data_IF_285692137893
#
_entry.id   IF_285692137893
#
_cell.length_a   1.000
_cell.length_b   1.000
_cell.length_c   1.000
_cell.angle_alpha   90.00
_cell.angle_beta   90.00
_cell.angle_gamma   90.00
#
_symmetry.space_group_name_H-M   'P 1'
#
loop_
_entity.id
_entity.type
_entity.pdbx_description
1 polymer ?
#
# COMPACT_ATOMS: atom_id res chain seq x y z
N UNK A 1 -9.63 7.48 21.80
CA UNK A 1 -8.24 6.49 22.51
C UNK A 1 -7.59 6.57 21.56
N UNK A 2 -6.67 6.57 21.63
CA UNK A 2 -5.11 6.50 21.00
C UNK A 2 -5.06 4.97 20.37
N UNK A 3 -4.36 4.36 19.08
CA UNK A 3 -4.09 2.89 18.76
C UNK A 3 -2.66 3.17 18.66
N UNK A 4 -1.98 1.77 18.79
CA UNK A 4 -0.99 0.93 18.34
C UNK A 4 -0.72 -0.09 18.10
N UNK A 5 0.56 -0.32 17.04
CA UNK A 5 1.02 -1.56 16.28
C UNK A 5 1.67 -1.86 17.40
N UNK A 6 1.94 -2.69 17.99
CA UNK A 6 2.69 -4.10 18.33
C UNK A 6 2.98 -5.40 18.09
N UNK A 7 2.59 -5.70 17.05
CA UNK A 7 3.22 -6.78 16.17
C UNK A 7 2.72 -6.67 15.10
N UNK A 8 3.81 -7.01 14.21
CA UNK A 8 4.12 -7.18 12.64
C UNK A 8 4.34 -8.63 11.89
N UNK A 9 3.54 -9.35 10.91
CA UNK A 9 3.64 -10.39 9.91
C UNK A 9 3.97 -10.29 8.63
N UNK A 10 4.60 -10.98 8.02
CA UNK A 10 5.19 -10.25 6.32
C UNK A 10 5.16 -12.05 5.28
N UNK A 11 3.97 -12.37 5.26
CA UNK A 11 4.92 -13.89 4.27
C UNK A 11 5.61 -13.04 3.01
N UNK A 12 6.82 -13.49 2.65
CA UNK A 12 7.06 -13.02 1.58
C UNK A 12 6.06 -13.02 0.16
N UNK A 13 6.33 -11.70 -0.28
CA UNK A 13 5.96 -11.75 -1.53
C UNK A 13 6.79 -12.20 -3.08
N UNK A 14 5.52 -12.93 -4.18
CA UNK A 14 5.69 -13.52 -4.90
C UNK A 14 5.19 -14.77 -5.85
N UNK A 15 5.58 -16.07 -5.76
CA UNK A 15 5.32 -17.08 -6.42
C UNK A 15 5.38 -18.82 -5.29
N UNK A 16 4.34 -19.16 -5.30
CA UNK A 16 4.64 -20.16 -4.01
C UNK A 16 3.34 -21.22 -4.24
N UNK A 17 3.66 -22.54 -4.24
CA UNK A 17 2.91 -23.86 -4.05
C UNK A 17 1.55 -23.93 -2.60
N UNK A 18 2.45 -22.95 -1.83
CA UNK A 18 0.98 -23.03 -0.68
C UNK A 18 -0.22 -22.26 -1.39
N UNK A 19 -1.43 -22.06 -0.77
CA UNK A 19 -2.45 -21.80 -0.89
C UNK A 19 -2.27 -19.71 -0.50
N UNK A 20 -3.40 -19.11 -0.79
CA UNK A 20 -3.34 -17.66 -0.03
C UNK A 20 -3.90 -17.49 1.47
N UNK A 21 -4.31 -18.60 1.79
CA UNK A 21 -4.86 -18.86 3.16
C UNK A 21 -3.44 -19.06 3.76
N UNK A 22 -2.67 -20.40 3.53
CA UNK A 22 -1.62 -20.91 4.25
C UNK A 22 -0.44 -19.28 4.19
N UNK A 23 -0.37 -18.68 3.48
CA UNK A 23 0.14 -17.33 3.54
C UNK A 23 -0.43 -16.31 4.24
N UNK A 24 -1.43 -16.01 4.26
CA UNK A 24 -1.71 -14.87 5.84
C UNK A 24 -1.84 -15.90 6.89
N UNK A 25 -2.26 -16.88 7.13
CA UNK A 25 -1.76 -18.24 8.19
C UNK A 25 -0.62 -17.48 8.68
N UNK A 26 0.92 -17.97 8.23
CA UNK A 26 2.10 -17.76 8.17
C UNK A 26 2.23 -16.06 8.48
N UNK A 27 1.68 -15.39 8.21
CA UNK A 27 1.56 -13.21 8.85
C UNK A 27 1.20 -13.22 9.82
N UNK A 28 -0.21 -13.77 10.50
CA UNK A 28 -1.10 -13.82 11.04
C UNK A 28 -0.07 -14.28 12.48
N UNK A 29 0.27 -15.26 12.26
CA UNK A 29 1.63 -15.96 13.42
C UNK A 29 2.65 -15.08 13.40
N UNK A 30 3.46 -14.69 12.59
CA UNK A 30 4.46 -13.77 12.84
C UNK A 30 3.93 -12.69 13.92
N UNK A 31 2.75 -12.10 12.89
CA UNK A 31 2.44 -10.91 13.90
C UNK A 31 1.99 -11.49 15.14
N UNK A 32 1.54 -12.24 15.28
CA UNK A 32 1.17 -12.31 16.58
C UNK A 32 2.54 -13.00 17.56
N UNK A 33 3.42 -13.63 17.23
CA UNK A 33 4.44 -14.21 17.80
C UNK A 33 5.58 -12.77 17.73
N UNK A 34 5.72 -11.63 17.22
CA UNK A 34 6.31 -10.13 16.92
C UNK A 34 5.44 -9.57 18.22
N UNK A 35 4.40 -9.71 18.63
CA UNK A 35 3.57 -9.13 19.75
C UNK A 35 4.03 -9.76 20.90
N UNK A 36 4.04 -11.29 21.13
CA UNK A 36 4.29 -11.88 22.13
C UNK A 36 2.88 -12.84 22.70
N UNK A 37 2.03 -12.51 21.60
CA UNK A 37 0.86 -13.38 22.17
C UNK A 37 0.44 -14.19 21.22
N UNK A 38 -0.73 -15.05 21.25
CA UNK A 38 -1.51 -16.13 21.27
C UNK A 38 -3.04 -15.56 20.24
N UNK A 39 -3.37 -16.67 19.45
CA UNK A 39 -4.66 -15.86 18.65
C UNK A 39 -6.18 -16.12 19.84
N UNK A 40 -5.49 -17.16 21.05
CA UNK A 40 -6.66 -16.65 21.84
C UNK A 40 -6.74 -15.63 22.80
N UNK A 41 -5.83 -14.36 22.54
CA UNK A 41 -5.67 -12.76 23.14
C UNK A 41 -6.21 -12.16 21.72
N UNK A 42 -6.52 -12.53 20.92
CA UNK A 42 -6.99 -12.10 20.20
C UNK A 42 -8.57 -11.58 19.79
N UNK A 43 -9.63 -10.45 19.81
CA UNK A 43 -11.07 -9.76 20.85
C UNK A 43 -11.35 -9.78 19.41
N UNK A 44 -10.57 -9.48 18.09
CA UNK A 44 -11.22 -8.66 16.91
C UNK A 44 -10.49 -9.29 15.76
N UNK A 45 -10.85 -9.29 14.82
CA UNK A 45 -9.97 -9.62 13.28
C UNK A 45 -11.00 -8.69 12.56
N UNK A 46 -10.10 -8.46 11.27
CA UNK A 46 -10.50 -7.96 9.77
C UNK A 46 -9.24 -8.16 9.39
N UNK A 47 -10.00 -9.20 7.98
CA UNK A 47 -9.39 -9.22 6.61
C UNK A 47 -9.57 -9.31 5.34
N UNK A 48 -9.07 -9.24 4.69
CA UNK A 48 -9.32 -9.38 3.23
C UNK A 48 -8.43 -9.74 2.36
N UNK A 49 -9.38 -10.38 0.96
CA UNK A 49 -8.97 -11.19 0.03
C UNK A 49 -9.38 -11.07 -1.14
N UNK A 50 -8.84 -10.89 -2.59
CA UNK A 50 -9.91 -11.05 -3.52
C UNK A 50 -9.77 -12.61 -3.80
N UNK A 51 -8.37 -13.26 -4.16
CA UNK A 51 -8.26 -14.11 -5.12
C UNK A 51 -8.03 -15.59 -4.18
N UNK A 52 -7.55 -15.03 -3.17
CA UNK A 52 -6.81 -15.78 -2.01
C UNK A 52 -7.91 -16.96 -1.20
N UNK A 53 -8.90 -16.70 -0.94
CA UNK A 53 -10.37 -17.07 -0.41
C UNK A 53 -10.70 -16.16 0.96
N UNK A 54 -11.72 -16.77 1.74
CA UNK A 54 -12.27 -15.79 2.35
C UNK A 54 -11.70 -15.74 3.43
N UNK A 55 -11.36 -14.22 3.79
CA UNK A 55 -10.39 -14.11 5.04
C UNK A 55 -10.78 -14.68 6.40
N UNK A 56 -11.81 -14.74 6.92
CA UNK A 56 -12.57 -15.18 8.55
C UNK A 56 -12.28 -16.99 8.41
N UNK A 57 -11.88 -17.63 6.86
CA UNK A 57 -11.56 -19.06 7.07
C UNK A 57 -10.55 -19.27 7.69
N UNK A 58 -9.52 -18.30 7.98
CA UNK A 58 -8.11 -18.46 9.11
C UNK A 58 -8.44 -18.86 9.92
N UNK A 59 -9.52 -18.64 10.89
CA UNK A 59 -9.71 -18.98 11.94
C UNK A 59 -10.00 -20.84 12.02
N UNK A 60 -10.45 -21.53 11.28
CA UNK A 60 -10.22 -23.09 10.92
C UNK A 60 -9.27 -23.23 11.64
N UNK A 61 -8.04 -22.77 11.39
CA UNK A 61 -6.47 -23.26 11.58
C UNK A 61 -5.73 -22.53 12.63
N UNK A 62 -6.21 -20.87 12.92
CA UNK A 62 -5.80 -19.79 13.93
C UNK A 62 -6.59 -20.80 15.25
N UNK A 63 -7.65 -21.40 15.35
CA UNK A 63 -8.61 -21.71 16.47
C UNK A 63 -9.94 -20.65 15.98
N UNK A 64 -10.55 -22.28 16.92
CA UNK A 64 -12.39 -21.59 16.68
C UNK A 64 -12.60 -20.85 18.65
N UNK A 65 -12.23 -20.19 18.46
CA UNK A 65 -12.06 -19.06 19.94
C UNK A 65 -13.40 -18.41 19.61
N UNK A 66 -14.40 -18.18 18.61
CA UNK A 66 -15.44 -17.50 18.51
C UNK A 66 -15.24 -16.07 18.63
N UNK A 67 -14.10 -15.60 18.02
CA UNK A 67 -13.58 -14.20 18.07
C UNK A 67 -14.47 -13.37 16.58
N UNK A 68 -14.55 -12.09 16.74
CA UNK A 68 -15.78 -11.56 15.38
C UNK A 68 -14.42 -11.32 14.52
N UNK A 69 -14.78 -12.00 13.26
CA UNK A 69 -14.09 -11.77 12.30
C UNK A 69 -14.51 -10.98 11.22
N UNK A 70 -14.32 -9.62 10.23
CA UNK A 70 -14.96 -9.14 9.77
C UNK A 70 -14.01 -9.19 8.36
N UNK A 71 -14.47 -9.57 7.46
CA UNK A 71 -14.24 -9.66 6.03
C UNK A 71 -14.42 -8.51 5.16
N UNK A 72 -13.34 -7.64 4.94
CA UNK A 72 -13.47 -6.54 4.05
C UNK A 72 -13.08 -6.90 2.39
N UNK A 73 -13.35 -6.12 2.18
CA UNK A 73 -12.88 -5.71 0.31
C UNK A 73 -13.08 -4.32 -0.16
N UNK A 74 -11.91 -4.29 -0.91
CA UNK A 74 -12.15 -2.63 -1.92
C UNK A 74 -10.75 -2.28 -2.45
N UNK A 75 -10.44 -3.47 -3.56
CA UNK A 75 -9.65 -3.94 -4.15
C UNK A 75 -8.08 -3.31 -3.52
N UNK A 76 -7.39 -3.17 -4.27
CA UNK A 76 -6.28 -2.83 -4.20
C UNK A 76 -5.61 -1.52 -2.24
N UNK A 77 -7.02 -1.55 -1.67
CA UNK A 77 -7.00 -0.69 -0.50
C UNK A 77 -7.30 -1.55 0.95
N UNK A 78 -7.69 -2.74 0.08
CA UNK A 78 -8.36 -3.75 1.53
C UNK A 78 -7.42 -4.00 2.52
N UNK A 79 -6.23 -3.72 2.21
CA UNK A 79 -5.08 -3.88 3.62
C UNK A 79 -5.83 -2.59 4.16
N UNK A 80 -5.64 -1.46 3.80
CA UNK A 80 -5.74 -0.38 4.93
C UNK A 80 -7.61 -0.01 5.14
N UNK A 81 -8.52 -1.11 4.65
CA UNK A 81 -9.31 -1.29 4.98
C UNK A 81 -9.64 -2.43 6.25
N UNK A 82 -9.02 -3.10 6.05
CA UNK A 82 -8.70 -4.17 7.39
C UNK A 82 -7.72 -3.09 8.52
N UNK A 83 -7.34 -2.78 8.38
CA UNK A 83 -6.61 -1.53 9.56
C UNK A 83 -7.25 -0.81 9.97
N UNK A 84 -8.42 -0.34 8.80
CA UNK A 84 -9.32 0.72 9.53
C UNK A 84 -10.45 -0.15 10.85
N UNK A 85 -10.65 -0.88 10.24
CA UNK A 85 -11.82 -1.59 10.68
C UNK A 85 -11.55 -2.11 12.07
N UNK A 86 -10.09 -2.86 12.21
CA UNK A 86 -9.63 -3.10 13.25
C UNK A 86 -9.17 -2.20 14.31
N UNK A 87 -8.99 -0.76 13.81
CA UNK A 87 -8.30 0.23 14.81
C UNK A 87 -9.80 0.78 15.43
N UNK A 88 -10.82 0.65 14.45
CA UNK A 88 -11.94 1.25 15.22
C UNK A 88 -12.15 0.59 16.01
N UNK A 89 -12.41 -0.71 16.15
CA UNK A 89 -12.57 -1.51 17.18
C UNK A 89 -12.43 -1.61 18.41
N UNK A 90 -11.19 -0.86 18.38
CA UNK A 90 -10.08 -0.53 19.22
C UNK A 90 -10.68 0.69 20.03
N UNK A 91 -10.85 1.81 19.07
CA UNK A 91 -10.95 2.73 19.56
C UNK A 91 -12.44 3.07 20.08
N UNK A 92 -13.55 1.88 19.63
CA UNK A 92 -14.89 2.31 20.38
C UNK A 92 -14.84 1.13 21.45
N UNK A 93 -13.70 0.69 22.10
CA UNK A 93 -14.18 -0.33 23.15
C UNK A 93 -14.50 -0.84 23.11
N UNK A 94 -14.88 -2.10 21.60
CA UNK A 94 -15.52 -3.24 21.38
C UNK A 94 -14.76 -4.41 21.31
N UNK A 95 -12.95 -3.72 21.51
CA UNK A 95 -11.73 -4.96 21.45
C UNK A 95 -11.05 -4.36 22.23
N UNK A 96 -9.74 -5.06 22.86
CA UNK A 96 -8.61 -4.56 23.75
C UNK A 96 -7.48 -4.77 22.65
N UNK A 97 -7.65 -6.27 22.15
CA UNK A 97 -6.74 -6.37 21.04
C UNK A 97 -7.41 -6.72 19.56
N UNK A 98 -6.40 -6.10 18.37
CA UNK A 98 -7.52 -6.48 17.26
C UNK A 98 -6.14 -7.30 16.25
N UNK A 99 -6.49 -8.03 15.26
CA UNK A 99 -6.10 -8.27 14.01
C UNK A 99 -6.11 -7.81 12.88
N UNK A 100 -5.26 -7.01 11.90
CA UNK A 100 -5.55 -7.02 10.85
C UNK A 100 -4.74 -7.63 10.10
N UNK A 101 -5.51 -8.64 9.00
CA UNK A 101 -4.62 -9.43 8.57
C UNK A 101 -5.19 -9.49 6.24
N UNK A 102 -4.40 -9.91 5.94
CA UNK A 102 -4.64 -9.98 4.44
C UNK A 102 -3.70 -10.04 3.10
N UNK A 103 -4.13 -11.38 2.39
CA UNK A 103 -3.67 -11.86 1.57
C UNK A 103 -4.10 -12.42 -0.04
N UNK A 104 -3.09 -12.73 -0.53
CA UNK A 104 -3.36 -13.13 -1.52
C UNK A 104 -2.75 -14.38 -2.34
N UNK A 105 -3.71 -14.94 -3.74
CA UNK A 105 -3.12 -15.35 -4.51
C UNK A 105 -3.42 -15.72 -6.70
N UNK A 106 -3.06 -14.37 -6.69
CA UNK A 106 -3.45 -13.95 -7.94
C UNK A 106 -3.12 -14.96 -9.09
N UNK A 107 -3.80 -14.59 -9.83
CA UNK A 107 -3.14 -15.70 -11.55
C UNK A 107 -2.38 -14.94 -12.42
N UNK A 108 -1.42 -15.51 -13.23
CA UNK A 108 -0.40 -14.63 -13.87
C UNK A 108 -1.69 -13.67 -15.05
N UNK A 109 -0.35 -12.55 -15.16
CA UNK A 109 -1.06 -11.57 -16.41
C UNK A 109 -1.57 -10.26 -15.85
N UNK A 110 -1.98 -9.31 -16.78
CA UNK A 110 -2.43 -8.11 -15.97
C UNK A 110 -3.66 -8.33 -15.11
N UNK A 111 -4.26 -7.78 -14.03
CA UNK A 111 -5.54 -7.50 -12.85
C UNK A 111 -6.85 -7.03 -14.84
N UNK A 112 -7.23 -7.80 -14.89
CA UNK A 112 -8.49 -7.05 -15.23
C UNK A 112 -10.31 -7.50 -14.35
N UNK A 113 -11.09 -6.51 -15.12
CA UNK A 113 -12.28 -6.76 -13.85
C UNK A 113 -13.48 -6.21 -15.09
N UNK A 114 -14.87 -6.93 -14.77
CA UNK A 114 -15.53 -6.79 -15.15
C UNK A 114 -16.63 -5.78 -15.12
N UNK A 115 -16.75 -4.62 -15.58
CA UNK A 115 -17.04 -3.26 -16.02
C UNK A 115 -18.51 -3.51 -14.87
N UNK A 116 -19.32 -4.14 -14.91
CA UNK A 116 -20.96 -4.70 -14.33
C UNK A 116 -20.85 -4.82 -12.89
N UNK A 117 -19.32 -5.37 -12.49
CA UNK A 117 -18.90 -5.23 -11.53
C UNK A 117 -19.05 -3.60 -10.75
N UNK A 118 -18.69 -2.60 -11.45
CA UNK A 118 -18.70 -0.98 -10.84
C UNK A 118 -19.78 -0.40 -11.73
N UNK A 119 -20.52 -1.45 -12.02
CA UNK A 119 -22.16 -0.52 -12.66
C UNK A 119 -21.94 0.77 -13.90
N UNK A 120 -20.76 -0.09 -14.64
CA UNK A 120 -20.34 0.29 -15.80
C UNK A 120 -21.00 -0.07 -16.97
N UNK A 121 -20.90 0.65 -18.55
CA UNK A 121 -21.55 -0.86 -19.40
C UNK A 121 -20.13 -1.35 -19.72
N UNK A 122 -20.73 -1.91 -20.77
CA UNK A 122 -19.87 -3.43 -21.51
C UNK A 122 -18.64 -2.81 -22.23
N UNK A 123 -19.17 -1.68 -22.96
CA UNK A 123 -17.98 -0.91 -24.31
C UNK A 123 -17.05 -0.54 -23.35
N UNK A 124 -17.39 -0.23 -21.90
CA UNK A 124 -15.38 -0.12 -21.13
C UNK A 124 -14.58 -1.12 -21.62
N UNK A 125 -15.22 -2.34 -21.10
CA UNK A 125 -13.96 -4.02 -21.40
C UNK A 125 -13.71 -3.90 -22.92
N UNK A 126 -14.88 -3.40 -24.00
CA UNK A 126 -14.78 -3.70 -25.59
C UNK A 126 -13.81 -2.43 -26.29
N UNK A 127 -13.44 -1.00 -25.50
CA UNK A 127 -12.31 -0.62 -25.13
C UNK A 127 -11.41 -0.64 -24.10
N UNK A 128 -11.20 -1.87 -23.70
CA UNK A 128 -9.92 -2.02 -23.12
C UNK A 128 -9.98 -1.57 -22.02
N UNK A 129 -10.57 -0.36 -21.46
CA UNK A 129 -10.41 0.48 -20.07
C UNK A 129 -10.44 -0.40 -18.71
N UNK A 130 -10.93 -1.87 -18.92
CA UNK A 130 -11.31 -2.77 -17.83
C UNK A 130 -9.58 -3.51 -17.47
N UNK A 131 -8.90 -3.21 -18.08
CA UNK A 131 -7.46 -4.25 -17.97
C UNK A 131 -6.50 -2.99 -17.23
N UNK A 132 -5.87 -3.07 -16.44
CA UNK A 132 -4.94 -2.24 -15.43
C UNK A 132 -3.89 -1.36 -15.70
N UNK A 133 -3.30 -1.99 -16.97
CA UNK A 133 -2.22 -1.26 -17.48
C UNK A 133 -2.40 -0.42 -18.66
N UNK A 134 -3.75 -1.00 -19.14
CA UNK A 134 -4.27 -0.05 -19.98
C UNK A 134 -4.52 1.64 -19.75
N UNK A 135 -5.47 0.83 -19.15
CA UNK A 135 -6.33 2.32 -17.90
C UNK A 135 -4.93 3.12 -16.76
N UNK A 136 -4.47 2.65 -16.02
CA UNK A 136 -3.48 3.49 -15.85
C UNK A 136 -2.66 4.14 -16.76
N UNK A 137 -1.71 3.63 -17.92
CA UNK A 137 -1.35 4.23 -19.25
C UNK A 137 -1.96 5.28 -19.56
N UNK A 138 -3.51 5.10 -19.68
CA UNK A 138 -4.12 6.81 -19.75
C UNK A 138 -4.20 7.87 -19.17
N UNK A 139 -4.19 7.66 -18.36
CA UNK A 139 -4.52 8.42 -16.75
C UNK A 139 -3.58 9.22 -16.65
N UNK A 140 -2.03 8.28 -16.88
CA UNK A 140 -0.26 8.95 -16.83
C UNK A 140 -0.27 9.69 -18.20
N UNK A 141 -0.57 9.58 -19.21
CA UNK A 141 -0.64 10.05 -20.33
C UNK A 141 -1.11 11.88 -20.44
N UNK A 142 -2.42 11.74 -19.93
CA UNK A 142 -2.74 12.35 -19.34
C UNK A 142 -2.34 13.53 -18.34
N UNK A 143 -1.98 13.33 -17.68
CA UNK A 143 -1.08 13.74 -16.35
C UNK A 143 0.10 14.30 -16.65
N UNK A 144 0.86 13.54 -17.52
CA UNK A 144 2.40 13.82 -17.64
C UNK A 144 2.02 15.11 -18.99
N UNK A 145 0.78 15.15 -19.94
CA UNK A 145 0.51 15.98 -20.60
C UNK A 145 0.19 17.38 -19.91
N UNK A 146 -0.65 17.42 -19.19
CA UNK A 146 -1.25 18.54 -18.58
C UNK A 146 -0.24 19.29 -17.32
N UNK A 147 1.09 18.43 -17.10
CA UNK A 147 1.78 19.11 -16.15
C UNK A 147 3.25 19.16 -17.04
N UNK A 148 3.62 18.91 -17.99
CA UNK A 148 4.92 19.11 -18.88
C UNK A 148 5.86 18.01 -18.26
N UNK A 149 5.28 17.19 -17.79
CA UNK A 149 6.34 16.35 -17.27
C UNK A 149 6.93 14.98 -18.48
N UNK A 150 8.12 14.78 -17.96
CA UNK A 150 8.82 13.79 -18.91
C UNK A 150 8.91 12.29 -18.67
N UNK A 151 8.15 11.72 -19.71
CA UNK A 151 8.01 10.14 -19.18
C UNK A 151 9.32 9.43 -18.83
N UNK A 152 10.87 10.19 -19.30
CA UNK A 152 11.77 9.28 -18.51
C UNK A 152 11.95 9.05 -16.68
N UNK A 153 11.14 10.19 -16.70
CA UNK A 153 11.11 9.84 -14.81
C UNK A 153 10.35 8.67 -14.82
N UNK A 154 9.75 7.96 -15.07
CA UNK A 154 8.75 6.32 -14.83
C UNK A 154 9.97 5.57 -14.53
N UNK A 155 11.01 5.94 -15.37
CA UNK A 155 12.53 5.00 -15.65
C UNK A 155 13.26 4.90 -14.36
N UNK A 156 13.32 6.01 -14.06
CA UNK A 156 14.34 6.95 -12.95
C UNK A 156 13.25 6.28 -11.39
N UNK A 157 11.82 5.97 -11.76
CA UNK A 157 10.85 5.49 -10.02
C UNK A 157 10.97 3.84 -10.25
N UNK A 158 10.95 3.04 -11.09
CA UNK A 158 11.46 2.07 -11.54
C UNK A 158 12.49 1.13 -11.11
N UNK A 159 14.02 2.50 -11.75
CA UNK A 159 15.10 2.01 -10.95
C UNK A 159 15.42 2.30 -9.93
N UNK A 160 15.00 2.74 -9.36
CA UNK A 160 14.93 3.06 -7.36
C UNK A 160 14.31 2.19 -6.76
N UNK A 161 12.73 1.72 -7.43
CA UNK A 161 12.15 1.03 -6.68
C UNK A 161 12.87 -0.77 -6.99
N UNK A 162 13.27 -1.12 -7.99
CA UNK A 162 14.03 -2.28 -8.13
C UNK A 162 15.45 -2.35 -7.78
N UNK A 163 16.52 -1.05 -7.29
CA UNK A 163 17.20 -1.07 -6.64
C UNK A 163 17.10 -1.64 -5.01
N UNK A 164 15.97 -0.87 -3.93
CA UNK A 164 15.31 -1.45 -3.06
C UNK A 164 15.15 -2.54 -2.88
N UNK A 165 14.17 -3.19 -3.91
CA UNK A 165 14.31 -4.30 -4.13
C UNK A 165 14.73 -5.50 -4.12
N UNK A 166 16.25 -4.97 -4.74
CA UNK A 166 17.47 -5.95 -4.42
C UNK A 166 17.99 -6.09 -3.29
N UNK A 167 17.65 -5.54 -1.99
CA UNK A 167 18.21 -5.61 -0.86
C UNK A 167 16.92 -5.89 -0.16
N UNK A 168 15.88 -6.12 -0.35
CA UNK A 168 14.68 -6.28 0.63
C UNK A 168 14.50 -7.89 0.68
N UNK A 169 14.77 -8.78 1.49
CA UNK A 169 14.54 -10.61 1.41
C UNK A 169 13.26 -10.97 0.95
N UNK A 170 12.23 -9.81 1.40
CA UNK A 170 11.05 -10.38 1.02
C UNK A 170 10.03 -10.08 -0.66
N UNK A 171 11.09 -9.36 -0.77
CA UNK A 171 10.93 -8.43 -2.31
C UNK A 171 10.85 -9.77 -3.41
N UNK A 172 9.97 -9.84 -4.13
CA UNK A 172 10.40 -10.79 -5.65
C UNK A 172 10.82 -10.66 -6.50
N UNK A 173 11.07 -9.45 -7.09
CA UNK A 173 12.24 -8.74 -8.03
C UNK A 173 13.37 -8.67 -7.17
N UNK A 174 14.38 -9.18 -7.58
CA UNK A 174 15.59 -8.87 -6.15
C UNK A 174 16.47 -8.51 -7.58
N UNK A 175 16.63 -7.97 -8.84
CA UNK A 175 17.47 -7.63 -9.84
C UNK A 175 17.54 -6.02 -9.98
N UNK A 176 18.47 -5.36 -9.59
CA UNK A 176 18.30 -3.96 -9.98
C UNK A 176 18.65 -3.74 -11.32
N UNK A 177 18.01 -2.70 -11.98
CA UNK A 177 18.14 -2.54 -13.47
C UNK A 177 18.37 -1.03 -13.47
N UNK A 178 19.15 -0.46 -14.58
CA UNK A 178 19.21 1.39 -14.83
C UNK A 178 17.91 1.51 -15.24
N UNK A 179 18.31 3.11 -15.31
CA UNK A 179 16.99 3.69 -15.37
C UNK A 179 16.74 3.45 -17.41
N UNK A 180 17.73 3.66 -18.21
CA UNK A 180 18.15 3.10 -19.40
C UNK A 180 17.62 1.89 -19.67
N UNK A 181 17.75 0.59 -19.58
CA UNK A 181 17.82 -0.67 -19.15
C UNK A 181 15.95 -0.08 -19.16
N UNK A 182 15.81 -0.06 -18.37
CA UNK A 182 13.63 -0.02 -18.35
C UNK A 182 13.34 0.88 -19.18
N UNK A 183 14.10 1.94 -19.38
CA UNK A 183 13.26 2.92 -20.65
C UNK A 183 12.99 1.96 -21.90
N UNK A 184 14.25 1.02 -22.24
CA UNK A 184 14.57 0.46 -23.09
C UNK A 184 13.81 -0.67 -23.37
N UNK A 185 12.93 -1.38 -22.11
CA UNK A 185 12.43 -2.37 -22.73
C UNK A 185 11.12 -2.63 -23.08
N UNK A 186 10.14 -3.73 -23.37
CA UNK A 186 9.34 -3.63 -24.29
C UNK A 186 8.18 -3.39 -23.73
N UNK A 187 7.43 -2.15 -24.40
CA UNK A 187 6.57 -1.16 -24.22
C UNK A 187 5.10 -2.55 -23.89
N UNK A 188 4.63 -2.08 -22.72
CA UNK A 188 3.16 -3.17 -22.29
C UNK A 188 2.20 -1.63 -22.86
N UNK A 189 2.06 -0.31 -22.61
CA UNK A 189 0.87 0.48 -22.93
C UNK A 189 1.87 1.63 -22.25
N UNK A 190 1.69 2.60 -23.54
CA UNK A 190 2.82 4.08 -23.74
C UNK A 190 2.19 4.64 -22.74
N UNK A 191 2.85 5.44 -21.92
CA UNK A 191 4.72 5.28 -22.04
C UNK A 191 5.24 4.32 -20.87
N UNK A 192 4.43 2.87 -20.64
CA UNK A 192 4.62 2.17 -19.24
C UNK A 192 5.48 0.87 -20.22
N UNK A 193 6.75 0.95 -19.44
CA UNK A 193 7.15 -0.01 -20.13
C UNK A 193 7.55 -1.29 -19.54
N UNK A 194 7.72 -2.93 -19.64
CA UNK A 194 7.26 -4.46 -18.95
C UNK A 194 7.76 -3.75 -17.61
N UNK A 195 9.24 -3.02 -17.24
CA UNK A 195 9.41 -2.85 -15.80
C UNK A 195 8.91 -2.14 -15.27
N UNK A 196 8.20 -1.10 -15.73
CA UNK A 196 7.78 -0.41 -15.31
C UNK A 196 6.21 -0.59 -14.28
N UNK A 197 5.16 -1.46 -14.15
CA UNK A 197 4.46 -2.16 -13.54
C UNK A 197 4.90 -3.09 -12.46
N UNK A 198 4.00 -3.02 -11.25
CA UNK A 198 4.54 -4.34 -10.49
C UNK A 198 3.77 -5.88 -11.37
N UNK A 199 3.34 -6.99 -10.72
CA UNK A 199 2.77 -7.74 -11.44
C UNK A 199 2.22 -8.40 -9.86
N UNK A 200 0.63 -8.70 -10.36
CA UNK A 200 0.14 -9.98 -9.24
C UNK A 200 0.84 -10.83 -8.96
N UNK A 201 0.93 -11.04 -8.02
CA UNK A 201 1.23 -11.64 -7.29
C UNK A 201 0.56 -12.58 -5.85
N UNK A 202 1.63 -13.21 -5.01
CA UNK A 202 1.34 -13.98 -4.09
C UNK A 202 1.74 -13.64 -2.83
N UNK A 203 1.32 -13.80 -1.74
CA UNK A 203 1.37 -13.24 -0.31
C UNK A 203 0.79 -12.97 0.84
N UNK A 204 1.43 -12.79 2.03
CA UNK A 204 0.48 -12.38 2.96
C UNK A 204 1.04 -11.37 4.17
N UNK A 205 -0.22 -10.61 4.89
CA UNK A 205 0.46 -9.41 5.61
C UNK A 205 -0.42 -9.29 6.99
N UNK A 206 0.11 -9.47 7.85
CA UNK A 206 -0.79 -8.56 9.21
C UNK A 206 -0.49 -7.66 9.74
N UNK A 207 -0.87 -7.14 10.98
CA UNK A 207 -0.79 -6.78 12.00
C UNK A 207 -1.70 -6.53 13.08
N UNK A 208 -1.53 -6.72 14.55
CA UNK A 208 -1.54 -6.36 15.45
C UNK A 208 -1.64 -5.19 16.34
N UNK A 209 -2.82 -4.74 16.90
CA UNK A 209 -3.21 -3.42 17.43
C UNK A 209 -3.78 -3.89 18.85
N UNK A 210 -3.33 -2.67 19.63
CA UNK A 210 -4.26 -2.08 20.77
C UNK A 210 -4.02 -0.98 21.12
N UNK A 211 -4.89 -0.61 22.16
CA UNK A 211 -5.00 1.14 22.60
C UNK A 211 -3.55 1.29 23.18
N UNK A 212 -2.85 2.32 22.78
CA UNK A 212 -1.71 3.02 23.01
C UNK A 212 -1.53 2.79 24.73
N UNK A 213 -1.80 2.81 25.16
CA UNK A 213 -2.21 3.09 26.83
C UNK A 213 -1.39 1.10 27.25
N UNK A 214 -1.99 0.50 26.90
CA UNK A 214 -2.34 -0.85 26.79
C UNK A 214 -0.49 -1.76 26.16
N UNK A 215 -0.50 -0.62 25.22
CA UNK A 215 0.42 -1.01 24.22
C UNK A 215 2.41 -0.92 25.05
N UNK A 216 1.90 0.27 25.35
CA UNK A 216 3.08 1.02 26.49
C UNK A 216 3.21 -0.08 28.05
N UNK A 217 2.49 -0.67 28.17
CA UNK A 217 2.49 -2.41 29.02
C UNK A 217 3.10 -3.30 28.74
N UNK A 218 3.36 -3.54 27.17
CA UNK A 218 3.22 -4.80 26.58
C UNK A 218 4.44 -4.68 26.20
N UNK A 219 5.06 -3.71 25.38
CA UNK A 219 6.20 -3.53 24.64
C UNK A 219 6.80 -1.74 24.28
N UNK A 220 8.36 -1.83 24.45
CA UNK A 220 8.52 -0.71 24.22
C UNK A 220 9.23 -0.56 22.55
N UNK A 221 8.64 -1.22 21.74
CA UNK A 221 8.83 -1.17 20.36
C UNK A 221 7.22 -0.58 19.65
N UNK A 222 6.48 -0.05 20.49
CA UNK A 222 5.24 0.07 19.98
C UNK A 222 5.05 1.31 19.14
N UNK A 223 4.10 1.57 17.60
CA UNK A 223 4.31 2.48 17.26
C UNK A 223 2.70 2.84 16.78
N UNK A 224 2.76 4.08 17.41
CA UNK A 224 1.64 4.87 17.39
C UNK A 224 0.48 4.72 15.39
N UNK A 225 -0.47 4.62 15.82
CA UNK A 225 -1.38 4.50 14.34
C UNK A 225 -2.06 6.10 15.08
N UNK A 226 -1.69 7.40 14.44
CA UNK A 226 -1.92 8.78 14.71
C UNK A 226 -2.93 8.90 14.03
N UNK A 227 -3.19 8.35 12.61
CA UNK A 227 -4.66 8.82 11.97
C UNK A 227 -4.17 7.28 10.60
N UNK A 228 -5.76 6.72 10.63
CA UNK A 228 -6.08 5.97 9.17
C UNK A 228 -7.28 6.39 8.69
N UNK A 229 -6.96 7.06 7.52
CA UNK A 229 -7.91 7.98 6.85
C UNK A 229 -8.44 7.07 5.51
N UNK A 230 -9.79 7.09 5.36
CA UNK A 230 -10.09 6.03 3.94
C UNK A 230 -11.54 7.32 3.09
N UNK A 231 -11.36 7.35 1.63
CA UNK A 231 -11.93 7.99 0.72
C UNK A 231 -12.48 7.48 -0.14
N UNK A 232 -13.61 7.50 -1.01
CA UNK A 232 -14.05 6.80 -1.78
C UNK A 232 -13.53 8.00 -3.06
N UNK A 233 -14.01 7.93 -4.22
CA UNK A 233 -14.49 8.83 -5.54
C UNK A 233 -15.23 10.12 -5.00
N UNK A 234 -15.29 11.05 -5.46
CA UNK A 234 -16.67 12.19 -5.52
C UNK A 234 -16.82 12.37 -6.72
N UNK A 235 -18.15 12.92 -6.85
CA UNK A 235 -18.72 13.15 -8.47
C UNK A 235 -17.68 14.25 -9.08
N UNK A 236 -17.77 14.40 -10.42
CA UNK A 236 -16.46 15.13 -10.93
C UNK A 236 -14.51 14.85 -10.53
N UNK A 237 -14.24 13.92 -9.79
CA UNK A 237 -13.41 13.40 -9.80
C UNK A 237 -12.78 12.90 -11.23
N UNK A 238 -11.31 12.92 -11.70
CA UNK A 238 -10.80 12.07 -12.43
C UNK A 238 -10.30 11.04 -12.16
N UNK A 239 -11.14 9.77 -12.02
CA UNK A 239 -10.53 8.61 -11.61
C UNK A 239 -10.78 7.57 -13.29
N UNK A 240 -10.98 6.47 -12.48
CA UNK A 240 -10.33 5.21 -13.85
C UNK A 240 -11.49 4.88 -14.53
N UNK A 241 -12.68 4.94 -14.03
CA UNK A 241 -13.81 4.97 -14.70
C UNK A 241 -14.38 6.67 -15.49
N UNK A 242 -14.08 7.55 -15.22
CA UNK A 242 -14.15 9.37 -15.34
C UNK A 242 -13.25 9.72 -15.99
N UNK A 243 -12.61 9.42 -17.29
CA UNK A 243 -11.33 9.82 -17.78
C UNK A 243 -11.70 11.02 -18.33
N UNK A 244 -12.80 11.21 -18.58
CA UNK A 244 -13.23 12.52 -19.40
C UNK A 244 -13.23 13.77 -18.35
N UNK A 245 -13.04 13.60 -17.07
CA UNK A 245 -12.88 14.79 -16.10
C UNK A 245 -11.39 15.21 -16.19
N UNK A 246 -11.28 16.22 -15.90
CA UNK A 246 -9.90 16.80 -15.56
C UNK A 246 -9.30 17.14 -14.11
N UNK A 247 -8.55 16.82 -13.91
CA UNK A 247 -8.19 16.25 -12.17
C UNK A 247 -8.45 17.36 -11.55
N UNK A 248 -7.93 18.66 -12.28
CA UNK A 248 -7.79 19.83 -11.62
C UNK A 248 -9.54 20.11 -10.96
N UNK A 249 -10.29 19.51 -11.43
CA UNK A 249 -11.89 19.78 -11.10
C UNK A 249 -12.22 19.68 -9.53
N UNK A 250 -11.99 18.13 -9.07
CA UNK A 250 -12.33 17.83 -8.08
C UNK A 250 -11.20 17.25 -7.43
N UNK A 251 -10.70 17.29 -5.86
CA UNK A 251 -9.45 16.45 -5.61
C UNK A 251 -9.80 14.90 -5.71
N UNK A 252 -8.88 14.22 -6.16
CA UNK A 252 -9.21 12.65 -5.88
C UNK A 252 -8.96 12.08 -4.56
N UNK A 253 -9.83 10.99 -4.37
CA UNK A 253 -9.65 10.36 -2.97
C UNK A 253 -8.16 10.13 -2.65
N UNK A 254 -7.04 10.21 -3.11
CA UNK A 254 -5.83 10.42 -2.59
C UNK A 254 -5.54 11.70 -2.06
N UNK A 255 -5.69 12.73 -2.36
CA UNK A 255 -5.32 14.54 -1.87
C UNK A 255 -6.49 14.10 -0.88
N UNK A 256 -7.76 13.65 -1.02
CA UNK A 256 -9.08 13.98 0.34
C UNK A 256 -8.41 13.08 1.34
N UNK A 257 -7.83 11.73 0.90
CA UNK A 257 -7.40 10.90 2.34
C UNK A 257 -6.00 11.37 2.68
N UNK A 258 -5.21 11.79 2.42
CA UNK A 258 -3.69 13.00 2.67
C UNK A 258 -4.22 13.77 3.44
N UNK A 259 -4.86 14.62 3.25
CA UNK A 259 -5.21 15.62 3.77
C UNK A 259 -5.79 15.45 5.45
N UNK A 260 -7.08 14.46 4.81
CA UNK A 260 -7.61 14.42 6.30
C UNK A 260 -6.71 13.40 7.50
N UNK A 261 -5.60 12.85 6.64
CA UNK A 261 -4.61 11.75 7.40
C UNK A 261 -3.93 13.12 8.51
N UNK A 262 -2.70 13.72 7.47
CA UNK A 262 -2.41 14.77 8.22
C UNK A 262 -3.27 15.68 8.57
N UNK A 263 -4.54 16.04 8.82
CA UNK A 263 -5.09 17.20 10.05
C UNK A 263 -5.63 16.07 10.95
N UNK A 264 -5.85 14.35 10.79
CA UNK A 264 -6.14 14.07 11.83
C UNK A 264 -4.88 14.03 13.08
N UNK A 265 -3.74 13.48 12.29
CA UNK A 265 -2.65 13.54 12.87
C UNK A 265 -1.80 14.78 13.56
N UNK A 266 -2.55 16.18 13.09
CA UNK A 266 -1.82 17.31 13.68
C UNK A 266 0.06 17.25 12.75
N UNK A 267 0.32 16.92 11.89
CA UNK A 267 1.38 17.17 11.46
C UNK A 267 1.09 17.41 9.97
N UNK A 268 2.06 17.93 8.88
CA UNK A 268 2.10 17.87 7.82
C UNK A 268 3.15 17.06 6.92
N UNK A 269 2.80 16.92 5.73
CA UNK A 269 3.64 16.18 4.58
C UNK A 269 5.54 16.70 4.91
N UNK A 270 5.94 18.24 5.18
CA UNK A 270 7.28 18.15 5.28
C UNK A 270 7.50 17.47 6.74
N UNK A 271 6.76 16.95 7.72
CA UNK A 271 6.85 16.44 8.97
C UNK A 271 7.57 14.67 8.96
N UNK A 272 7.40 14.24 7.72
CA UNK A 272 7.55 12.76 7.59
C UNK A 272 8.95 12.18 7.06
N UNK A 273 9.67 11.28 8.29
CA UNK A 273 10.97 11.03 7.55
C UNK A 273 10.94 9.16 6.40
N UNK A 274 9.77 9.11 6.41
CA UNK A 274 9.84 7.51 5.44
C UNK A 274 8.33 7.60 5.04
N UNK A 275 8.30 7.50 3.59
CA UNK A 275 6.90 7.23 2.81
C UNK A 275 6.68 5.86 2.87
N UNK A 276 5.92 5.35 2.02
CA UNK A 276 5.36 4.31 1.36
C UNK A 276 4.10 4.87 0.72
N UNK A 277 4.46 4.96 -0.83
CA UNK A 277 3.35 5.53 -1.58
C UNK A 277 3.18 4.42 -2.62
N UNK A 278 1.67 4.04 -2.85
CA UNK A 278 1.21 3.38 -3.88
C UNK A 278 2.06 3.27 -5.79
N UNK A 279 2.72 2.27 -5.61
CA UNK A 279 3.31 2.04 -7.10
C UNK A 279 3.00 1.03 -8.03
N UNK A 280 1.30 1.34 -8.24
CA UNK A 280 1.00 -0.13 -8.94
C UNK A 280 2.29 -0.35 -10.23
N UNK A 281 2.37 1.07 -11.12
CA UNK A 281 3.09 1.03 -11.60
C UNK A 281 3.58 3.00 -11.75
N UNK A 282 4.77 2.85 -11.94
CA UNK A 282 5.98 4.07 -12.40
C UNK A 282 5.11 5.45 -12.08
N UNK A 283 4.01 5.65 -12.57
CA UNK A 283 3.46 6.69 -13.11
C UNK A 283 2.45 6.71 -11.42
N UNK A 284 1.68 6.24 -11.22
CA UNK A 284 1.13 6.34 -9.85
C UNK A 284 1.92 6.90 -8.84
N UNK A 285 3.40 6.46 -8.20
CA UNK A 285 4.32 7.14 -7.28
C UNK A 285 4.55 8.27 -7.84
N UNK A 286 4.74 8.51 -9.41
CA UNK A 286 4.77 10.04 -9.91
C UNK A 286 3.67 11.13 -9.39
N UNK A 287 2.16 10.51 -9.65
CA UNK A 287 0.98 11.37 -9.06
C UNK A 287 0.54 11.81 -7.76
N UNK A 288 1.52 10.46 -7.20
CA UNK A 288 0.90 10.39 -5.67
C UNK A 288 1.66 11.44 -4.64
N UNK A 289 3.00 11.31 -4.85
CA UNK A 289 3.79 12.31 -4.54
C UNK A 289 3.07 13.65 -4.41
N UNK A 290 2.54 14.25 -5.53
CA UNK A 290 2.21 15.99 -5.62
C UNK A 290 0.91 15.65 -4.55
N UNK A 291 -0.16 14.35 -5.49
CA UNK A 291 -1.56 14.65 -4.47
C UNK A 291 -1.59 13.93 -2.85
N UNK A 292 -0.04 13.65 -2.70
CA UNK A 292 -0.20 13.62 -0.75
C UNK A 292 0.66 14.75 -0.14
N UNK A 293 0.88 15.63 -1.25
CA UNK A 293 1.64 17.28 -0.87
C UNK A 293 3.35 17.20 -0.49
N UNK A 294 3.62 16.14 -1.02
CA UNK A 294 5.17 15.55 -0.94
C UNK A 294 6.27 17.23 -1.82
N UNK A 295 5.31 17.59 -2.99
CA UNK A 295 5.60 18.25 -3.78
C UNK A 295 4.56 18.72 -4.69
N UNK A 296 4.71 20.03 -5.16
CA UNK A 296 3.48 20.87 -6.16
C UNK A 296 3.16 20.13 -7.37
N UNK A 297 2.66 19.73 -8.38
CA UNK A 297 1.84 19.24 -9.05
C UNK A 297 2.97 19.76 -10.63
N UNK A 298 3.89 18.45 -11.13
CA UNK A 298 4.68 19.27 -11.85
C UNK A 298 6.08 19.69 -11.61
N UNK A 299 6.51 19.84 -10.03
CA UNK A 299 7.18 19.26 -9.38
C UNK A 299 8.75 18.46 -9.14
N UNK A 300 7.97 16.96 -9.33
CA UNK A 300 8.13 15.97 -8.89
C UNK A 300 9.67 15.56 -9.69
N UNK A 301 9.98 16.16 -10.89
CA UNK A 301 10.93 15.87 -11.34
C UNK A 301 12.49 15.95 -10.36
N UNK A 302 12.22 17.50 -9.47
CA UNK A 302 13.10 17.99 -8.67
C UNK A 302 13.74 16.70 -7.50
N UNK A 303 12.42 16.14 -6.89
CA UNK A 303 12.90 15.12 -6.23
C UNK A 303 13.87 14.34 -6.50
N UNK A 304 12.92 13.38 -7.97
CA UNK A 304 13.31 12.21 -8.63
C UNK A 304 14.78 12.08 -8.89
N UNK A 305 15.27 13.10 -9.59
CA UNK A 305 16.33 13.30 -10.26
C UNK A 305 17.25 14.25 -9.37
N UNK A 306 16.80 14.60 -8.31
CA UNK A 306 17.57 14.90 -6.61
C UNK A 306 18.03 14.19 -6.19
N UNK A 307 17.66 12.61 -6.22
CA UNK A 307 17.85 11.48 -5.28
C UNK A 307 17.10 12.08 -3.83
N UNK A 308 15.79 13.04 -3.43
CA UNK A 308 15.60 13.29 -2.46
C UNK A 308 14.51 12.02 -1.67
N UNK A 309 14.07 11.03 -2.97
CA UNK A 309 13.64 9.58 -2.70
C UNK A 309 14.06 8.64 -2.23
N UNK A 310 15.50 8.88 -2.19
CA UNK A 310 16.04 7.17 -1.87
C UNK A 310 16.21 7.56 -0.36
N UNK A 311 16.82 5.92 -0.49
CA UNK A 311 16.78 5.80 1.06
C UNK A 311 17.75 6.61 2.13
N UNK A 312 19.02 7.19 1.51
CA UNK A 312 19.28 8.60 1.51
C UNK A 312 18.90 9.58 1.59
N UNK A 313 17.33 9.78 0.96
CA UNK A 313 17.38 11.11 0.96
C UNK A 313 16.96 12.17 1.73
N UNK A 314 15.69 13.17 1.17
CA UNK A 314 15.22 13.65 2.34
C UNK A 314 14.08 13.53 2.93
N UNK A 315 13.59 12.46 1.96
CA UNK A 315 12.04 12.07 2.17
C UNK A 315 12.13 10.47 1.21
N UNK A 316 12.77 9.52 2.22
CA UNK A 316 12.58 8.25 1.35
C UNK A 316 11.41 7.56 1.15
N UNK A 317 11.33 7.38 -0.30
CA UNK A 317 9.99 6.62 -0.20
C UNK A 317 9.93 4.99 -1.25
N UNK A 318 9.27 4.52 -0.93
CA UNK A 318 9.27 2.99 -0.86
C UNK A 318 10.70 2.18 -0.87
N UNK A 319 11.00 2.06 0.36
CA UNK A 319 12.69 1.36 0.98
C UNK A 319 12.88 0.42 0.69
N UNK A 320 11.34 -0.56 0.95
CA UNK A 320 11.60 -2.09 0.16
C UNK A 320 11.67 -2.31 -1.11
N UNK A 321 11.30 -0.76 -2.23
CA UNK A 321 11.42 -1.53 -3.45
C UNK A 321 9.37 -1.29 -3.78
N UNK A 322 8.80 -0.82 -2.96
CA UNK A 322 7.62 -0.98 -3.47
C UNK A 322 6.56 -2.18 -4.26
N UNK A 323 5.58 -1.80 -4.60
CA UNK A 323 4.97 -2.77 -5.63
C UNK A 323 5.43 -3.31 -6.43
N UNK A 324 6.38 -2.07 -7.36
CA UNK A 324 7.37 -2.49 -8.26
C UNK A 324 8.10 -4.06 -8.61
N UNK A 325 8.36 -3.88 -6.74
CA UNK A 325 9.73 -4.94 -6.46
C UNK A 325 9.04 -5.92 -6.06
N UNK A 326 7.92 -5.71 -5.25
CA UNK A 326 7.20 -6.63 -4.57
C UNK A 326 6.14 -7.34 -5.36
N UNK A 327 5.92 -6.61 -6.38
CA UNK A 327 4.31 -7.49 -6.49
C UNK A 327 3.36 -7.02 -5.57
N UNK A 328 1.51 -7.55 -6.60
CA UNK A 328 0.75 -7.28 -6.12
C UNK A 328 -0.34 -8.09 -5.33
N UNK A 329 -0.12 -8.51 -4.10
CA UNK A 329 -1.16 -9.66 -3.24
C UNK A 329 -2.14 -8.44 -2.90
N UNK A 330 -3.16 -8.31 -3.51
CA UNK A 330 -4.16 -7.35 -3.06
C UNK A 330 -4.44 -7.03 -1.85
N UNK A 331 -4.90 -8.43 -1.36
CA UNK A 331 -5.26 -8.22 0.35
C UNK A 331 -4.17 -7.64 1.36
N UNK A 332 -2.78 -7.86 0.91
CA UNK A 332 -1.80 -7.95 1.30
C UNK A 332 -0.99 -6.46 1.34
N UNK A 333 -1.32 -5.98 0.41
CA UNK A 333 -0.33 -5.00 -0.31
C UNK A 333 -0.52 -3.54 0.65
N UNK A 334 -1.30 -3.08 0.94
CA UNK A 334 -1.69 -1.98 1.86
C UNK A 334 -1.38 -2.36 3.55
N UNK A 335 -1.17 -3.57 3.98
CA UNK A 335 -0.55 -3.66 5.57
C UNK A 335 1.17 -3.82 4.95
N UNK A 336 1.15 -4.53 4.07
CA UNK A 336 2.90 -4.50 3.66
C UNK A 336 3.60 -2.86 3.66
N UNK A 337 3.02 -1.96 3.42
CA UNK A 337 3.40 -0.27 3.51
C UNK A 337 3.56 -0.27 4.47
N UNK A 338 2.47 -0.33 5.73
CA UNK A 338 2.47 0.07 7.27
C UNK A 338 3.66 -1.15 7.76
N UNK A 339 3.98 -2.18 7.51
CA UNK A 339 4.42 -3.10 7.96
C UNK A 339 6.07 -2.47 8.06
N UNK A 340 6.66 -1.66 6.67
CA UNK A 340 7.66 -1.53 6.37
C UNK A 340 7.84 -0.23 7.02
N UNK A 341 7.24 0.53 6.98
CA UNK A 341 7.23 1.96 8.09
C UNK A 341 7.07 1.18 9.99
N UNK A 342 6.40 0.45 10.47
CA UNK A 342 6.48 0.15 11.72
C UNK A 342 8.12 -0.30 12.11
N UNK A 343 9.03 -1.40 10.93
CA UNK A 343 10.01 -1.52 10.89
C UNK A 343 11.51 -0.17 10.95
N UNK A 344 10.99 0.70 10.16
CA UNK A 344 11.71 1.74 9.85
C UNK A 344 11.81 2.40 10.95
N UNK A 345 10.49 2.83 11.76
CA UNK A 345 10.55 3.43 12.63
C UNK A 345 11.24 2.78 14.11
N UNK A 346 10.85 1.48 13.80
CA UNK A 346 12.02 0.22 14.71
C UNK A 346 12.85 0.33 14.76
N UNK A 347 13.73 1.03 13.66
CA UNK A 347 14.81 0.89 13.07
C UNK A 347 15.58 -0.92 13.02
N UNK A 348 14.38 -1.54 12.09
CA UNK A 348 14.51 -3.01 11.70
C UNK A 348 14.39 -3.37 10.47
N UNK A 349 14.80 -2.35 9.94
CA UNK A 349 14.26 -2.29 8.46
C UNK A 349 15.81 -2.81 7.71
N UNK A 350 16.99 -3.20 8.45
CA UNK A 350 18.13 -3.57 7.89
C UNK A 350 18.75 -2.85 7.13
N UNK A 351 19.35 -3.70 5.51
CA UNK A 351 19.90 -3.20 4.74
C UNK A 351 19.16 -1.70 4.11
N UNK A 352 17.66 -1.65 4.39
CA UNK A 352 16.67 -0.36 3.90
C UNK A 352 16.51 0.51 4.72
N UNK A 353 17.33 -0.04 5.95
CA UNK A 353 17.12 1.21 7.06
C UNK A 353 17.57 2.60 6.78
N UNK A 354 16.79 3.66 6.43
CA UNK A 354 16.99 5.41 6.56
C UNK A 354 17.89 5.47 7.78
N UNK A 355 18.71 6.63 7.26
CA UNK A 355 19.55 7.07 7.98
C UNK A 355 18.86 8.38 9.36
N UNK A 356 19.76 7.94 10.13
CA UNK A 356 19.11 8.60 11.30
C UNK A 356 18.17 7.98 12.10
N UNK A 357 17.21 8.33 13.11
CA UNK A 357 16.06 7.59 14.08
C UNK A 357 14.67 8.53 13.33
N UNK A 358 14.10 7.80 13.00
CA UNK A 358 12.81 8.26 11.68
C UNK A 358 11.83 8.08 13.11
N UNK A 359 11.11 9.62 13.18
CA UNK A 359 10.39 8.90 14.32
C UNK A 359 8.70 9.55 13.41
N UNK A 360 8.45 9.45 12.11
CA UNK A 360 7.33 10.11 11.69
C UNK A 360 6.85 8.78 10.30
N UNK A 361 6.24 8.39 9.80
CA UNK A 361 6.02 7.61 9.37
C UNK A 361 4.54 7.92 8.37
N UNK A 362 4.08 8.01 7.08
CA UNK A 362 3.60 7.91 6.35
C UNK A 362 3.10 6.65 4.91
N UNK A 363 1.98 6.17 4.80
CA UNK A 363 1.58 4.92 4.32
C UNK A 363 0.00 5.97 3.10
N UNK A 364 0.33 5.52 1.53
CA UNK A 364 -0.97 5.98 0.77
C UNK A 364 -0.85 4.86 -0.04
N UNK A 365 -2.39 4.16 0.22
CA UNK A 365 -2.40 2.99 -0.95
C UNK A 365 -3.78 3.34 -1.64
N UNK A 366 -3.73 3.38 -3.02
CA UNK A 366 -5.05 3.28 -3.83
C UNK A 366 -5.32 2.32 -4.39
N UNK A 367 -6.76 2.04 -4.60
CA UNK A 367 -7.75 0.67 -5.23
C UNK A 367 -8.43 1.63 -5.95
N UNK A 368 -7.83 0.71 -7.24
CA UNK A 368 -9.04 1.14 -8.45
C UNK A 368 -10.81 0.70 -7.84
N UNK A 369 -11.96 1.42 -8.10
CA UNK A 369 -11.80 2.36 -9.21
C UNK A 369 -11.73 4.14 -8.26
N UNK A 370 -10.91 4.28 -7.47
CA UNK A 370 -10.83 5.60 -7.13
C UNK A 370 -11.31 5.40 -5.57
N UNK A 371 -10.54 4.50 -4.84
CA UNK A 371 -10.30 4.73 -3.31
C UNK A 371 -9.04 4.68 -3.02
N UNK A 372 -8.95 5.33 -1.44
CA UNK A 372 -7.07 5.88 -1.16
C UNK A 372 -7.15 5.69 0.88
N UNK A 373 -6.55 5.17 1.08
CA UNK A 373 -6.53 4.88 2.89
C UNK A 373 -5.13 5.46 2.58
N UNK A 374 -5.33 6.71 3.63
CA UNK A 374 -3.83 7.33 4.34
C UNK A 374 -3.88 6.94 5.66
N UNK A 375 -2.63 6.42 6.21
CA UNK A 375 -1.84 6.18 7.10
C UNK A 375 -0.81 7.47 8.25
N UNK A 376 -0.40 7.81 9.11
CA UNK A 376 0.20 8.50 9.42
C UNK A 376 0.64 7.59 10.79
N UNK A 377 2.13 7.22 11.27
CA UNK A 377 2.67 6.62 12.05
C UNK A 377 3.88 7.04 12.74
N UNK A 378 4.11 7.35 14.15
CA UNK A 378 4.81 7.70 15.00
C UNK A 378 5.61 7.12 15.59
N UNK A 379 6.64 7.31 16.42
CA UNK A 379 7.24 6.48 17.69
C UNK A 379 7.91 7.94 18.59
#
# INVERSE_FOLDING_TARGET
MSVSIIGVGLHPFGRFEISGREMGLIAAREALADAGLTWSDIDFAAGGSRDGGHADALVSELGLTGVPFISVYNGCGTGGSALLTASQAIKSGAADIALAVGFDKHARGAFATDPGEYGLPDWYAEAGMMVTTQFFALKLRRYLDDYGLDARLLAEIAAKALRNGSITPHAWRRKPFTADEIANAPMVNDPLTTYMFCSPSEGGAAIVLTSTERAREMTDRSVELRAIEFRSRQFGTFEVFSPSLAPAITPGATVDASRAAFESAGIGPGEIDVAQIQDTEAGAELMHLAECGFCEHGEQAKLILGGELDINGRIPVNTDGGLIANGEPIGASGLRQVIECVRQLQGRAGDRQVPGEPRTAFTQVYGAPGISACTVLSR
#
